data_IF_526703614961
#
_entry.id   IF_526703614961
#
_cell.length_a   1.000
_cell.length_b   1.000
_cell.length_c   1.000
_cell.angle_alpha   90.00
_cell.angle_beta   90.00
_cell.angle_gamma   90.00
#
_symmetry.space_group_name_H-M   'P 1'
#
loop_
_entity.id
_entity.type
_entity.pdbx_description
1 polymer ?
#
# COMPACT_ATOMS: atom_id res chain seq x y z
N UNK A 1 17.87 5.26 18.04
CA UNK A 1 17.75 3.71 17.88
C UNK A 1 18.93 3.48 18.33
N UNK A 2 19.47 2.55 19.37
CA UNK A 2 20.53 1.86 19.97
C UNK A 2 21.14 0.79 19.19
N UNK A 3 22.21 0.73 18.57
CA UNK A 3 22.78 -0.32 17.48
C UNK A 3 23.91 -0.88 18.62
N UNK A 4 24.11 -1.47 19.51
CA UNK A 4 25.17 -2.29 19.69
C UNK A 4 25.24 -0.50 20.88
N UNK A 5 26.69 -0.19 20.80
CA UNK A 5 27.33 0.97 21.65
C UNK A 5 27.14 2.45 20.78
N UNK A 6 26.03 2.42 19.86
CA UNK A 6 26.23 3.61 18.72
C UNK A 6 24.61 3.88 18.86
N UNK A 7 24.32 5.08 18.92
CA UNK A 7 22.96 5.93 18.62
C UNK A 7 23.35 6.15 17.18
N UNK A 8 22.21 5.34 16.56
CA UNK A 8 21.74 5.68 14.58
C UNK A 8 20.84 6.06 14.70
N UNK A 9 19.98 7.45 13.55
CA UNK A 9 18.92 7.67 13.28
C UNK A 9 18.24 6.40 12.48
N UNK A 10 17.06 6.68 13.07
CA UNK A 10 15.96 5.67 12.10
C UNK A 10 16.21 5.85 10.73
N UNK A 11 16.28 6.98 10.21
CA UNK A 11 16.50 7.12 8.67
C UNK A 11 17.57 6.25 8.26
N UNK A 12 18.52 5.38 8.51
CA UNK A 12 19.19 5.36 7.91
C UNK A 12 18.50 3.31 7.88
N UNK A 13 17.54 3.01 8.33
CA UNK A 13 16.68 2.27 8.48
C UNK A 13 15.46 2.06 7.70
N UNK A 14 15.17 3.78 7.10
CA UNK A 14 14.01 3.63 6.22
C UNK A 14 14.23 4.03 4.95
N UNK A 15 13.26 3.38 3.63
CA UNK A 15 13.58 3.78 2.80
C UNK A 15 12.08 4.17 2.00
N UNK A 16 11.88 5.32 1.80
CA UNK A 16 11.01 6.65 1.32
C UNK A 16 10.54 6.22 0.25
N UNK A 17 9.05 6.13 -0.49
CA UNK A 17 8.97 6.06 -1.67
C UNK A 17 7.91 6.98 -1.96
N UNK A 18 7.91 8.06 -2.49
CA UNK A 18 7.24 9.75 -2.24
C UNK A 18 6.64 9.24 -3.55
N UNK A 19 5.26 10.28 -3.57
CA UNK A 19 4.57 10.10 -4.77
C UNK A 19 4.22 11.88 -4.64
N UNK A 20 4.24 12.83 -5.61
CA UNK A 20 3.70 14.27 -5.77
C UNK A 20 1.96 14.04 -6.88
N UNK A 21 1.30 14.98 -5.89
CA UNK A 21 0.03 14.92 -7.29
C UNK A 21 0.46 14.96 -8.69
N UNK A 22 1.41 15.57 -8.80
CA UNK A 22 1.26 16.18 -10.24
C UNK A 22 2.70 14.79 -11.23
N UNK A 23 2.96 13.70 -10.29
CA UNK A 23 3.52 12.82 -11.24
C UNK A 23 2.06 12.02 -12.11
N UNK A 24 2.66 11.20 -13.27
CA UNK A 24 1.49 10.62 -13.68
C UNK A 24 0.95 9.62 -12.97
N UNK A 25 -0.63 9.33 -13.54
CA UNK A 25 -1.34 8.28 -12.72
C UNK A 25 -0.68 7.20 -12.65
N UNK A 26 0.09 6.54 -13.78
CA UNK A 26 0.77 5.22 -13.70
C UNK A 26 1.63 4.98 -12.72
N UNK A 27 2.55 6.14 -12.99
CA UNK A 27 3.64 6.52 -11.44
C UNK A 27 3.13 6.05 -10.32
N UNK A 28 2.24 6.93 -10.09
CA UNK A 28 1.20 6.65 -8.46
C UNK A 28 0.58 5.37 -8.45
N UNK A 29 0.15 4.55 -9.17
CA UNK A 29 -0.53 3.21 -9.01
C UNK A 29 0.79 2.36 -9.22
N UNK A 30 2.22 2.81 -9.84
CA UNK A 30 2.67 1.66 -9.85
C UNK A 30 4.08 1.59 -8.59
N UNK A 31 3.37 3.20 -7.96
CA UNK A 31 4.86 2.97 -6.11
C UNK A 31 4.59 2.30 -5.18
N UNK A 32 2.97 1.73 -5.08
CA UNK A 32 2.30 0.73 -4.17
C UNK A 32 3.53 -0.85 -4.30
N UNK A 33 3.39 -0.88 -5.75
CA UNK A 33 4.12 -2.22 -5.90
C UNK A 33 5.44 -2.23 -5.73
N UNK A 34 6.29 -0.81 -5.84
CA UNK A 34 7.35 -1.01 -5.56
C UNK A 34 7.34 -1.28 -4.16
N UNK A 35 7.05 -0.02 -3.29
CA UNK A 35 7.07 -0.23 -2.10
C UNK A 35 7.10 -1.57 -1.24
N UNK A 36 5.99 -2.25 -1.68
CA UNK A 36 5.89 -3.98 -1.03
C UNK A 36 7.32 -4.59 -1.72
N UNK A 37 7.61 -4.65 -3.14
CA UNK A 37 8.64 -5.10 -3.73
C UNK A 37 9.81 -5.01 -3.08
N UNK A 38 10.27 -4.11 -1.93
CA UNK A 38 11.11 -3.49 -1.70
C UNK A 38 11.02 -4.27 -0.33
N UNK A 39 9.89 -4.07 0.36
CA UNK A 39 9.39 -5.06 1.58
C UNK A 39 9.92 -6.04 1.65
N UNK A 40 9.52 -6.91 0.55
CA UNK A 40 9.29 -8.64 0.72
C UNK A 40 11.19 -8.83 0.51
N UNK A 41 12.00 -7.70 -0.59
CA UNK A 41 12.99 -7.81 -0.93
C UNK A 41 14.12 -7.95 0.76
N UNK A 42 13.91 -7.13 1.47
CA UNK A 42 14.20 -7.19 2.71
C UNK A 42 13.33 -8.58 4.06
N UNK A 43 12.42 -8.58 3.84
CA UNK A 43 12.18 -9.86 4.34
C UNK A 43 13.05 -11.21 4.24
N UNK A 44 13.15 -11.53 2.82
CA UNK A 44 13.95 -12.66 2.11
C UNK A 44 15.26 -12.75 2.71
N UNK A 45 15.52 -11.04 2.75
CA UNK A 45 17.26 -11.53 3.59
C UNK A 45 16.85 -11.61 4.77
N UNK A 46 15.64 -12.16 5.50
CA UNK A 46 15.62 -12.48 7.14
C UNK A 46 15.29 -11.13 7.97
N UNK A 47 15.19 -10.12 7.27
CA UNK A 47 14.73 -8.86 8.10
C UNK A 47 12.90 -8.79 8.65
N UNK A 48 12.94 -8.27 9.89
CA UNK A 48 11.33 -7.50 9.62
C UNK A 48 11.05 -6.19 9.13
N UNK A 49 9.70 -6.55 8.31
CA UNK A 49 9.91 -5.15 7.58
C UNK A 49 8.52 -4.44 8.55
N UNK A 50 8.53 -3.35 8.28
CA UNK A 50 7.08 -2.44 8.53
C UNK A 50 6.76 -1.66 7.49
N UNK A 51 5.85 -2.11 6.52
CA UNK A 51 5.70 -0.78 5.30
C UNK A 51 4.62 0.12 6.08
N UNK A 52 4.74 1.40 5.72
CA UNK A 52 3.51 2.26 6.15
C UNK A 52 2.71 2.84 4.81
N UNK A 53 1.78 3.34 4.63
CA UNK A 53 0.82 3.48 2.76
C UNK A 53 -0.10 4.47 3.89
N UNK A 54 0.64 5.78 3.58
CA UNK A 54 0.10 7.01 3.66
C UNK A 54 -0.32 7.67 2.18
N UNK A 55 -1.32 7.76 1.23
CA UNK A 55 -2.98 6.75 2.08
C UNK A 55 -2.76 5.70 0.76
N UNK A 56 -3.73 4.90 1.33
CA UNK A 56 -4.16 4.04 0.01
C UNK A 56 -5.58 4.56 -0.85
N UNK A 57 -5.77 5.56 -0.33
CA UNK A 57 -7.31 6.45 -0.63
C UNK A 57 -6.69 6.87 -2.39
N UNK A 58 -5.22 7.03 -2.44
CA UNK A 58 -4.88 7.66 -3.35
C UNK A 58 -3.84 6.86 -4.74
N UNK A 59 -3.93 5.56 -4.33
CA UNK A 59 -3.85 4.67 -4.95
C UNK A 59 -5.35 4.32 -5.61
N UNK A 60 -6.57 4.10 -4.69
CA UNK A 60 -7.44 3.62 -5.51
C UNK A 60 -8.43 4.92 -6.19
N UNK A 61 -7.66 6.20 -5.74
CA UNK A 61 -7.71 7.52 -7.14
C UNK A 61 -7.10 7.20 -7.84
N UNK A 62 -6.07 6.68 -8.24
CA UNK A 62 -5.48 6.69 -9.01
C UNK A 62 -5.92 5.09 -10.25
N UNK A 63 -6.54 3.71 -9.63
CA UNK A 63 -6.99 3.14 -10.39
C UNK A 63 -8.53 3.40 -11.07
N UNK A 64 -8.62 4.89 -10.31
CA UNK A 64 -9.95 4.83 -10.60
C UNK A 64 -9.85 5.57 -11.92
N UNK A 65 -8.93 6.63 -12.18
CA UNK A 65 -8.64 7.38 -13.23
C UNK A 65 -8.21 6.53 -14.41
N UNK A 66 -7.67 5.40 -14.54
CA UNK A 66 -6.92 4.51 -15.14
C UNK A 66 -7.90 3.63 -15.67
N UNK A 67 -9.28 3.33 -14.59
CA UNK A 67 -10.08 2.44 -15.15
C UNK A 67 -11.08 3.13 -16.18
N UNK A 68 -11.29 4.45 -15.80
CA UNK A 68 -11.99 5.81 -16.63
C UNK A 68 -11.10 5.82 -18.05
N UNK A 69 -9.96 6.17 -18.46
CA UNK A 69 -9.72 6.26 -19.44
C UNK A 69 -9.06 4.67 -20.03
N UNK A 70 -9.55 3.49 -19.62
CA UNK A 70 -10.10 2.45 -19.97
C UNK A 70 -11.39 2.56 -20.59
N UNK A 71 -12.17 3.06 -20.25
CA UNK A 71 -13.62 2.76 -20.51
C UNK A 71 -14.39 1.54 -20.00
N UNK A 72 -13.54 1.10 -18.98
CA UNK A 72 -13.94 0.05 -18.32
C UNK A 72 -15.32 0.07 -17.50
N UNK A 73 -16.45 -0.88 -17.51
CA UNK A 73 -17.95 -0.79 -16.69
C UNK A 73 -17.35 -0.13 -15.33
N UNK A 74 -17.57 1.09 -14.73
CA UNK A 74 -17.17 1.17 -13.53
C UNK A 74 -18.71 0.07 -12.44
N UNK A 75 -17.96 0.15 -11.34
CA UNK A 75 -18.49 -0.35 -10.11
C UNK A 75 -19.61 0.53 -9.34
N UNK A 76 -19.37 -0.06 -8.41
CA UNK A 76 -20.21 1.46 -7.29
C UNK A 76 -18.97 2.35 -7.13
N UNK A 77 -19.89 3.97 -7.17
CA UNK A 77 -19.32 5.24 -6.76
C UNK A 77 -18.15 5.18 -7.87
N UNK A 78 -17.96 4.57 -9.09
CA UNK A 78 -17.10 4.51 -10.29
C UNK A 78 -15.78 4.53 -10.03
N UNK A 79 -15.42 3.68 -8.91
CA UNK A 79 -14.43 2.81 -8.87
C UNK A 79 -14.36 1.34 -9.81
N UNK A 80 -13.30 1.18 -10.10
CA UNK A 80 -13.07 -0.23 -10.72
C UNK A 80 -13.45 -1.39 -9.98
N UNK A 81 -14.70 -2.65 -10.68
CA UNK A 81 -14.83 -3.60 -9.80
C UNK A 81 -13.60 -4.20 -9.30
N UNK A 82 -12.72 -4.50 -9.49
CA UNK A 82 -11.60 -5.14 -9.27
C UNK A 82 -10.49 -4.59 -8.03
N UNK A 83 -11.30 -3.32 -7.25
CA UNK A 83 -10.42 -2.27 -6.61
C UNK A 83 -10.15 -3.83 -5.88
N UNK A 84 -10.97 -4.17 -5.07
CA UNK A 84 -11.13 -4.91 -3.58
C UNK A 84 -10.27 -6.09 -3.65
N UNK A 85 -10.15 -6.35 -5.57
CA UNK A 85 -9.43 -7.79 -5.25
C UNK A 85 -7.79 -7.55 -5.53
N UNK A 86 -7.69 -6.33 -5.68
CA UNK A 86 -6.38 -5.73 -5.58
C UNK A 86 -6.02 -5.43 -4.69
N UNK A 87 -6.66 -4.49 -3.43
CA UNK A 87 -6.18 -4.16 -2.22
C UNK A 87 -6.10 -5.47 -1.04
N UNK A 88 -6.87 -6.60 -1.67
CA UNK A 88 -6.59 -7.91 -0.79
C UNK A 88 -5.73 -8.73 -0.66
N UNK A 89 -5.36 -8.38 -2.54
CA UNK A 89 -3.82 -9.25 -3.04
C UNK A 89 -2.57 -8.21 -2.36
N UNK A 90 -2.69 -7.08 -2.43
CA UNK A 90 -1.82 -6.13 -1.94
C UNK A 90 -1.87 -6.23 -0.50
N UNK A 91 -2.52 -6.53 0.62
CA UNK A 91 -2.63 -6.96 2.28
C UNK A 91 -2.36 -7.97 2.43
N UNK A 92 -2.68 -9.24 1.84
CA UNK A 92 -2.01 -10.55 1.92
C UNK A 92 -0.61 -10.78 1.58
N UNK A 93 -0.25 -10.13 1.11
CA UNK A 93 1.40 -10.20 1.00
C UNK A 93 2.32 -9.75 2.35
N UNK A 94 1.54 -9.62 3.40
CA UNK A 94 1.79 -9.38 4.72
C UNK A 94 1.76 -10.74 5.22
N UNK A 95 2.96 -11.02 5.95
CA UNK A 95 3.13 -12.29 6.69
C UNK A 95 4.49 -12.08 7.30
N UNK A 96 4.66 -13.68 7.93
CA UNK A 96 6.05 -14.32 8.17
C UNK A 96 5.91 -15.33 7.31
N UNK A 97 7.24 -15.15 6.32
CA UNK A 97 7.76 -16.09 5.87
C UNK A 97 9.35 -16.82 5.68
N UNK A 98 9.33 -18.22 5.60
CA UNK A 98 10.23 -18.69 5.76
C UNK A 98 11.24 -19.13 4.72
N UNK A 99 12.13 -18.38 4.18
CA UNK A 99 13.09 -17.98 2.90
C UNK A 99 13.57 -19.42 2.95
N UNK A 100 13.40 -19.78 1.11
CA UNK A 100 13.86 -21.15 1.01
C UNK A 100 15.64 -21.02 1.08
N UNK A 101 16.75 -21.63 0.76
CA UNK A 101 18.14 -21.45 0.60
C UNK A 101 18.91 -22.13 2.10
N UNK A 102 19.98 -21.70 1.72
CA UNK A 102 21.15 -22.10 3.06
C UNK A 102 22.00 -20.65 3.10
N UNK A 103 21.90 -20.31 4.75
CA UNK A 103 21.08 -20.59 5.87
C UNK A 103 19.49 -20.28 5.79
N UNK A 104 19.27 -21.29 6.22
CA UNK A 104 17.61 -20.68 6.56
C UNK A 104 17.12 -19.49 7.31
N UNK A 105 16.25 -18.69 6.67
CA UNK A 105 16.08 -17.49 7.14
C UNK A 105 14.64 -17.11 7.28
N UNK A 106 14.04 -16.30 8.47
CA UNK A 106 13.07 -16.29 8.81
C UNK A 106 12.60 -14.52 8.19
N UNK A 107 11.63 -13.87 7.97
CA UNK A 107 11.24 -12.52 7.81
C UNK A 107 9.92 -12.24 7.95
N UNK A 108 9.78 -10.99 8.09
CA UNK A 108 8.18 -10.79 8.22
C UNK A 108 8.40 -9.50 7.81
N UNK A 109 6.67 -9.34 7.01
CA UNK A 109 6.27 -8.23 6.51
C UNK A 109 5.34 -8.18 7.14
N UNK A 110 5.00 -6.45 7.68
CA UNK A 110 3.72 -5.65 8.78
C UNK A 110 3.07 -4.85 7.51
N UNK A 111 2.22 -4.83 7.36
CA UNK A 111 1.63 -3.16 6.52
C UNK A 111 0.72 -2.76 7.12
N UNK A 112 0.80 -1.74 7.36
CA UNK A 112 -0.09 -0.51 7.84
C UNK A 112 -0.13 0.46 6.90
N UNK A 113 -2.00 0.50 6.68
CA UNK A 113 -2.24 1.10 5.47
C UNK A 113 -3.27 2.31 6.15
N UNK A 114 -2.92 3.72 5.75
CA UNK A 114 -3.98 4.58 6.56
C UNK A 114 -5.28 4.75 4.97
N UNK A 115 -6.87 5.06 5.31
CA UNK A 115 -7.08 5.07 4.48
C UNK A 115 -8.35 5.76 4.90
N UNK A 116 -8.67 7.04 4.02
CA UNK A 116 -9.36 8.09 4.28
C UNK A 116 -10.79 7.52 3.78
N UNK A 117 -11.99 7.10 4.41
CA UNK A 117 -12.95 7.21 4.10
C UNK A 117 -13.74 8.87 3.91
N UNK A 118 -13.93 8.95 2.94
CA UNK A 118 -15.07 10.47 2.32
C UNK A 118 -15.69 10.03 2.15
N UNK A 119 -16.55 10.64 3.32
CA UNK A 119 -18.20 10.23 3.44
C UNK A 119 -18.71 11.36 2.47
N UNK A 120 -19.22 11.53 1.35
CA UNK A 120 -19.92 12.10 0.76
C UNK A 120 -21.04 12.28 1.56
N UNK A 121 -21.41 13.90 1.67
CA UNK A 121 -22.34 14.76 2.59
C UNK A 121 -23.96 13.78 2.07
N UNK A 122 -23.77 13.61 1.06
CA UNK A 122 -24.90 13.39 -0.12
C UNK A 122 -25.38 11.66 0.81
N UNK A 123 -24.70 10.96 1.06
CA UNK A 123 -25.16 9.47 1.63
C UNK A 123 -25.30 9.51 3.27
N UNK A 124 -25.07 10.80 3.82
CA UNK A 124 -25.72 11.34 4.70
C UNK A 124 -27.34 11.45 4.35
N UNK A 125 -27.91 12.37 4.09
CA UNK A 125 -28.89 12.77 3.80
C UNK A 125 -30.16 11.80 3.21
N UNK A 126 -29.80 10.58 2.64
CA UNK A 126 -30.61 9.67 2.83
C UNK A 126 -30.92 8.53 3.33
N UNK A 127 -29.81 8.42 4.80
CA UNK A 127 -30.11 7.74 6.10
C UNK A 127 -31.13 8.11 6.69
N UNK A 128 -31.62 9.69 6.48
CA UNK A 128 -32.52 10.21 7.77
C UNK A 128 -33.63 10.34 7.22
N UNK A 129 -33.72 9.92 5.58
CA UNK A 129 -34.98 10.27 5.70
C UNK A 129 -35.96 8.94 5.35
N UNK A 130 -36.09 8.08 5.93
CA UNK A 130 -37.02 7.18 6.47
C UNK A 130 -37.53 7.35 7.78
#
# INVERSE_FOLDING_TARGET
MDVGERQEPIMKRTTLVANTSNMPVAAREASIYTGITLAEYFRDQGSNVAMMADSTSRWAEALREISGRLAEMPADSGYPAYLGTKLASFYERAGKVVALGNPVRQGTVSIVGAYVVSISYQDLDLRYRN
#
